data_IF_444044035710
#
_entry.id   IF_444044035710
#
_cell.length_a   1.000
_cell.length_b   1.000
_cell.length_c   1.000
_cell.angle_alpha   90.00
_cell.angle_beta   90.00
_cell.angle_gamma   90.00
#
_symmetry.space_group_name_H-M   'P 1'
#
loop_
_entity.id
_entity.type
_entity.pdbx_description
1 polymer ?
#
# COMPACT_ATOMS: atom_id res chain seq x y z
N UNK A 1 7.41 -14.45 -10.22
CA UNK A 1 7.53 -15.45 -10.84
C UNK A 1 6.36 -16.72 -11.39
N UNK A 2 6.19 -17.61 -11.11
CA UNK A 2 5.58 -18.86 -11.21
C UNK A 2 3.95 -18.83 -10.77
N UNK A 3 3.27 -17.52 -10.86
CA UNK A 3 2.26 -16.73 -10.72
C UNK A 3 2.03 -16.62 -8.65
N UNK A 4 3.48 -17.17 -8.48
CA UNK A 4 3.39 -17.09 -6.29
C UNK A 4 3.42 -15.42 -6.26
N UNK A 5 2.70 -15.42 -5.47
CA UNK A 5 2.70 -14.46 -4.02
C UNK A 5 2.30 -14.16 -2.82
N UNK A 6 3.37 -14.19 -2.05
CA UNK A 6 2.96 -13.64 -0.17
C UNK A 6 2.55 -12.48 -0.21
N UNK A 7 0.99 -12.45 0.01
CA UNK A 7 -0.09 -11.36 0.64
C UNK A 7 0.34 -10.98 2.21
N UNK A 8 0.42 -9.95 2.33
CA UNK A 8 0.81 -9.07 3.93
C UNK A 8 -0.27 -8.64 4.51
N UNK A 9 -0.52 -9.03 5.64
CA UNK A 9 -1.89 -8.06 6.06
C UNK A 9 -2.93 -8.05 5.24
N UNK A 10 -3.26 -9.00 4.84
CA UNK A 10 -4.31 -9.94 3.82
C UNK A 10 -5.36 -9.26 4.28
N UNK A 11 -5.90 -9.42 5.98
CA UNK A 11 -7.31 -9.15 6.26
C UNK A 11 -7.27 -7.55 7.71
N UNK A 12 -6.17 -6.98 6.68
CA UNK A 12 -6.51 -5.75 7.38
C UNK A 12 -6.28 -4.50 6.35
N UNK A 13 -7.34 -3.56 6.46
CA UNK A 13 -7.13 -2.63 5.16
C UNK A 13 -6.85 -3.08 3.62
N UNK A 14 -7.93 -3.84 3.53
CA UNK A 14 -8.35 -4.18 2.41
C UNK A 14 -8.13 -3.82 0.90
N UNK A 15 -8.50 -2.19 0.87
CA UNK A 15 -8.13 -1.27 -0.27
C UNK A 15 -6.79 -1.05 -0.38
N UNK A 16 -5.41 -1.65 0.19
CA UNK A 16 -4.59 -1.42 -0.10
C UNK A 16 -3.84 -3.10 0.31
N UNK A 17 -3.25 -3.92 -1.30
CA UNK A 17 -2.77 -4.92 -1.52
C UNK A 17 -1.15 -4.72 -0.99
N UNK A 18 -0.60 -5.41 -0.29
CA UNK A 18 0.63 -5.72 0.20
C UNK A 18 1.00 -6.72 -0.14
N UNK A 19 2.69 -7.36 -0.71
CA UNK A 19 3.06 -8.71 -0.83
C UNK A 19 4.48 -8.60 -1.00
N UNK A 20 4.74 -9.88 -1.24
CA UNK A 20 5.84 -10.26 -1.82
C UNK A 20 6.18 -10.97 -2.86
N UNK A 21 6.95 -11.05 -3.83
CA UNK A 21 6.55 -11.67 -4.92
C UNK A 21 8.17 -12.15 -5.52
N UNK A 22 8.74 -12.27 -7.14
CA UNK A 22 9.45 -12.41 -7.66
C UNK A 22 9.62 -11.69 -8.99
N UNK A 23 9.97 -11.03 -9.39
CA UNK A 23 10.02 -10.62 -11.17
C UNK A 23 11.78 -10.91 -11.57
N UNK A 24 11.68 -11.90 -12.41
CA UNK A 24 12.86 -12.47 -12.83
C UNK A 24 13.84 -12.84 -12.09
N UNK A 25 13.36 -13.83 -10.95
CA UNK A 25 14.46 -14.14 -9.81
C UNK A 25 14.80 -13.08 -8.57
N UNK A 26 14.49 -11.86 -9.58
CA UNK A 26 14.62 -11.00 -8.30
C UNK A 26 13.66 -10.35 -6.82
N UNK A 27 13.83 -10.51 -5.80
CA UNK A 27 12.80 -10.17 -4.75
C UNK A 27 12.26 -8.93 -4.56
N UNK A 28 11.00 -8.89 -4.74
CA UNK A 28 10.49 -7.35 -5.29
C UNK A 28 9.06 -6.89 -4.34
N UNK A 29 8.88 -5.71 -4.02
CA UNK A 29 7.60 -5.75 -3.29
C UNK A 29 6.41 -5.16 -4.16
N UNK A 30 5.44 -5.26 -3.59
CA UNK A 30 4.26 -5.45 -4.95
C UNK A 30 3.49 -4.69 -3.75
N UNK A 31 2.87 -3.25 -4.22
CA UNK A 31 2.02 -2.35 -3.93
C UNK A 31 1.04 -2.80 -4.97
N UNK A 32 -0.48 -2.72 -4.05
CA UNK A 32 -1.35 -2.25 -4.73
C UNK A 32 -2.96 -2.01 -4.30
N UNK A 33 -3.34 -1.04 -5.12
CA UNK A 33 -4.43 -1.04 -4.74
C UNK A 33 -5.73 -1.71 -5.20
N UNK A 34 -7.03 -2.02 -4.19
CA UNK A 34 -8.26 -3.06 -4.59
C UNK A 34 -9.71 -2.37 -4.71
N UNK A 35 -10.02 -2.40 -6.19
CA UNK A 35 -11.15 -1.32 -6.66
C UNK A 35 -12.28 -2.51 -6.17
N UNK A 36 -11.90 -3.14 -5.73
CA UNK A 36 -13.03 -4.15 -4.94
C UNK A 36 -13.53 -3.84 -3.77
N UNK A 37 -11.98 -3.08 -3.02
CA UNK A 37 -12.68 -2.50 -1.38
C UNK A 37 -12.46 -0.99 -1.92
N UNK A 38 -13.61 -0.16 -1.46
CA UNK A 38 -13.58 1.18 -1.17
C UNK A 38 -13.49 2.06 -2.51
N UNK A 39 -13.96 1.27 -3.65
CA UNK A 39 -13.56 1.64 -5.22
C UNK A 39 -11.80 1.80 -5.10
N UNK A 40 -11.13 1.43 -3.92
CA UNK A 40 -9.60 1.32 -4.10
C UNK A 40 -8.75 2.81 -3.61
N UNK A 41 -9.97 3.56 -2.61
CA UNK A 41 -9.70 4.38 -2.13
C UNK A 41 -8.73 4.58 -0.82
N UNK A 42 -7.97 5.17 -0.67
CA UNK A 42 -6.56 5.29 0.46
C UNK A 42 -7.13 5.94 1.94
N UNK A 43 -8.41 4.79 2.99
CA UNK A 43 -8.59 5.35 4.28
C UNK A 43 -7.02 5.47 4.90
N UNK A 44 -7.36 5.89 6.19
CA UNK A 44 -6.10 6.15 7.26
C UNK A 44 -5.42 4.61 7.45
N UNK A 45 -6.32 3.42 7.82
CA UNK A 45 -5.76 2.19 7.51
C UNK A 45 -4.85 1.56 6.22
N UNK A 46 -5.56 2.08 5.21
CA UNK A 46 -4.74 1.84 4.24
C UNK A 46 -3.24 2.55 4.01
N UNK A 47 -3.44 3.69 4.29
CA UNK A 47 -2.68 4.92 4.71
C UNK A 47 -1.27 3.91 5.19
N UNK A 48 -1.75 3.78 6.48
CA UNK A 48 -0.40 3.34 7.52
C UNK A 48 -0.13 1.94 6.73
N UNK A 49 -0.61 1.20 6.57
CA UNK A 49 -0.87 -0.10 5.66
C UNK A 49 0.50 0.19 4.54
N UNK A 50 0.04 0.98 3.44
CA UNK A 50 0.96 1.28 2.64
C UNK A 50 2.56 1.70 3.30
N UNK A 51 2.70 2.90 4.15
CA UNK A 51 3.84 2.96 4.62
C UNK A 51 4.67 2.30 5.36
N UNK A 52 3.91 1.37 6.39
CA UNK A 52 4.74 0.38 6.45
C UNK A 52 5.30 -0.51 5.46
N UNK A 53 4.81 -0.76 4.51
CA UNK A 53 5.05 -1.88 3.72
C UNK A 53 6.18 -0.78 2.40
N UNK A 54 6.36 0.00 2.40
CA UNK A 54 7.18 0.87 1.91
C UNK A 54 8.81 1.12 2.50
N UNK A 55 8.98 1.32 3.98
CA UNK A 55 9.46 1.28 4.94
C UNK A 55 10.16 0.56 4.74
N UNK A 56 9.51 -1.39 5.14
CA UNK A 56 10.11 -2.00 5.21
C UNK A 56 10.75 -2.69 4.21
N UNK A 57 10.71 -2.31 2.71
CA UNK A 57 10.85 -2.36 1.50
C UNK A 57 12.37 -2.07 1.25
N UNK A 58 12.10 -0.33 1.41
CA UNK A 58 13.27 0.05 1.51
C UNK A 58 14.65 -0.27 2.68
N UNK A 59 14.00 -0.26 4.21
CA UNK A 59 15.16 -0.87 4.73
C UNK A 59 15.52 -2.57 4.50
N UNK A 60 15.29 -2.96 4.00
CA UNK A 60 15.73 -4.35 2.93
C UNK A 60 16.28 -4.17 1.93
N UNK A 61 16.46 -3.03 1.21
CA UNK A 61 16.97 -2.43 -0.49
C UNK A 61 16.07 -3.36 -1.34
N UNK A 62 14.80 -3.40 -1.13
CA UNK A 62 13.75 -4.44 -2.00
C UNK A 62 13.09 -3.28 -2.92
N UNK A 63 12.76 -3.44 -4.41
CA UNK A 63 12.69 -2.84 -5.47
C UNK A 63 10.66 -3.09 -5.33
N UNK A 64 10.06 -2.11 -5.55
CA UNK A 64 8.80 -1.89 -4.77
C UNK A 64 8.19 -1.64 -6.09
N UNK A 65 6.74 -2.27 -6.49
CA UNK A 65 6.27 -2.33 -8.12
C UNK A 65 4.82 -2.12 -7.63
N UNK A 66 4.19 -1.10 -8.22
CA UNK A 66 3.39 -0.38 -7.74
C UNK A 66 1.64 -0.13 -9.09
N UNK A 67 0.54 -1.15 -8.58
CA UNK A 67 -0.41 -1.29 -9.03
C UNK A 67 -1.18 -0.06 -8.70
N UNK A 68 -1.07 1.65 -9.12
CA UNK A 68 -2.01 1.87 -8.30
C UNK A 68 -3.13 2.16 -9.37
N UNK A 69 -4.64 1.75 -9.13
CA UNK A 69 -5.90 1.63 -9.53
C UNK A 69 -6.70 2.43 -8.42
N UNK A 70 -6.70 3.46 -7.76
CA UNK A 70 -7.60 4.32 -6.90
C UNK A 70 -7.79 5.74 -7.47
N UNK A 71 -8.94 6.10 -6.76
CA UNK A 71 -9.49 7.52 -6.88
C UNK A 71 -8.98 8.81 -6.14
N UNK A 72 -8.58 8.30 -5.45
CA UNK A 72 -7.78 9.24 -4.07
C UNK A 72 -7.80 8.85 -2.32
N UNK A 73 -7.64 9.82 -1.90
CA UNK A 73 -7.92 9.75 -0.62
C UNK A 73 -9.15 9.52 -0.01
N UNK A 74 -9.77 8.50 1.51
CA UNK A 74 -10.90 8.80 1.35
C UNK A 74 -10.97 10.04 1.88
N UNK A 75 -12.59 10.60 1.65
CA UNK A 75 -12.82 12.20 2.48
C UNK A 75 -14.18 12.12 3.15
N UNK A 76 -14.44 12.61 3.83
CA UNK A 76 -15.76 13.09 4.59
C UNK A 76 -15.27 12.42 6.31
N UNK A 77 -16.59 12.96 6.97
CA UNK A 77 -16.23 13.19 8.30
C UNK A 77 -15.46 12.64 9.04
N UNK A 78 -15.65 10.89 8.46
CA UNK A 78 -15.37 9.44 9.10
C UNK A 78 -14.20 10.01 8.96
N UNK A 79 -13.48 10.15 7.89
CA UNK A 79 -12.14 9.81 7.43
C UNK A 79 -11.37 10.84 8.27
N UNK A 80 -11.94 12.12 8.22
CA UNK A 80 -11.18 13.11 8.81
C UNK A 80 -10.84 12.88 10.46
N UNK A 81 -11.83 11.98 11.04
CA UNK A 81 -11.75 11.63 12.36
C UNK A 81 -11.06 9.89 12.52
N UNK A 82 -10.44 9.72 11.65
CA UNK A 82 -9.01 8.73 11.52
C UNK A 82 -7.98 9.69 10.99
N UNK A 83 -7.94 10.72 10.59
CA UNK A 83 -6.86 11.34 10.58
C UNK A 83 -6.51 11.22 8.78
N UNK A 84 -6.73 10.17 8.22
CA UNK A 84 -6.78 10.17 6.64
C UNK A 84 -5.82 11.09 6.04
N UNK A 85 -6.06 12.29 5.96
CA UNK A 85 -4.85 12.91 5.25
C UNK A 85 -3.71 13.00 5.81
N UNK A 86 -3.26 13.31 7.24
CA UNK A 86 -2.22 13.09 7.84
C UNK A 86 -1.57 11.68 7.42
N UNK A 87 -2.27 10.68 7.74
CA UNK A 87 -1.78 8.90 7.60
C UNK A 87 -1.13 9.13 5.80
N UNK A 88 -2.16 9.22 5.73
CA UNK A 88 -2.16 9.62 3.74
C UNK A 88 -0.51 10.61 3.11
N UNK A 89 -0.43 11.75 4.07
CA UNK A 89 0.48 12.12 3.59
C UNK A 89 1.94 11.46 3.79
N UNK A 90 2.28 10.89 5.03
CA UNK A 90 2.96 9.70 5.71
C UNK A 90 3.50 9.07 4.29
N UNK A 91 2.42 8.22 3.99
CA UNK A 91 2.71 7.23 2.90
C UNK A 91 3.06 7.95 1.42
N UNK A 92 2.91 9.04 0.93
CA UNK A 92 3.23 10.13 0.13
C UNK A 92 4.89 9.78 0.63
N UNK A 93 5.28 10.77 1.72
CA UNK A 93 6.33 10.75 2.41
C UNK A 93 7.57 9.37 2.14
N UNK A 94 7.06 8.26 2.62
CA UNK A 94 7.43 7.06 2.77
C UNK A 94 7.94 6.38 0.94
N UNK A 95 7.10 6.60 0.15
CA UNK A 95 7.37 6.27 -1.42
C UNK A 95 8.51 7.58 -1.47
N UNK A 96 8.82 8.85 -1.11
CA UNK A 96 9.29 9.58 -1.85
C UNK A 96 10.88 9.60 -1.31
N UNK A 97 11.06 9.00 -0.17
CA UNK A 97 12.49 8.79 0.74
C UNK A 97 12.80 7.04 0.20
N UNK A 98 12.35 6.45 -0.05
CA UNK A 98 13.01 5.07 -1.05
C UNK A 98 12.92 5.13 -1.86
#
# INVERSE_FOLDING_TARGET
>A
DNGEFFEMRRHWAGAIITGFARLDGYSVGVLGSDPSKLAGAMDGDGADKYAHFVDLCDAFNLPVVIFLDMPGFMLGSHAERKATMRRGIRALIASAEA
#
